data_IF_072775507688
#
_entry.id   IF_072775507688
#
_cell.length_a   1.000
_cell.length_b   1.000
_cell.length_c   1.000
_cell.angle_alpha   90.00
_cell.angle_beta   90.00
_cell.angle_gamma   90.00
#
_symmetry.space_group_name_H-M   'P 1'
#
loop_
_entity.id
_entity.type
_entity.pdbx_description
1 polymer ?
#
# COMPACT_ATOMS: atom_id res chain seq x y z
N UNK A 1 -3.96 -9.39 -1.35
CA UNK A 1 -4.17 -10.64 -1.34
C UNK A 1 -5.61 -11.26 -0.46
N UNK A 2 -5.71 -10.51 0.68
CA UNK A 2 -7.46 -10.76 0.83
C UNK A 2 -8.59 -10.19 0.34
N UNK A 3 -8.79 -9.16 -0.70
CA UNK A 3 -9.31 -8.12 -0.59
C UNK A 3 -9.78 -8.92 -2.23
N UNK A 4 -8.91 -9.63 -2.98
CA UNK A 4 -8.93 -10.24 -4.58
C UNK A 4 -9.27 -11.37 -4.19
N UNK A 5 -8.66 -12.36 -3.06
CA UNK A 5 -9.94 -13.60 -2.74
C UNK A 5 -11.51 -13.36 -2.52
N UNK A 6 -11.49 -12.11 -1.67
CA UNK A 6 -13.15 -12.03 -1.77
C UNK A 6 -13.68 -11.63 -2.80
N UNK A 7 -13.47 -10.10 -3.94
CA UNK A 7 -13.88 -10.32 -5.19
C UNK A 7 -13.85 -11.40 -6.01
N UNK A 8 -13.18 -12.40 -6.18
CA UNK A 8 -13.35 -13.72 -6.85
C UNK A 8 -14.36 -14.85 -6.02
N UNK A 9 -14.34 -14.87 -4.84
CA UNK A 9 -15.50 -15.66 -4.58
C UNK A 9 -17.18 -14.81 -4.67
N UNK A 10 -17.50 -13.44 -4.40
CA UNK A 10 -18.22 -12.90 -5.11
C UNK A 10 -18.94 -13.54 -6.16
N UNK A 11 -17.54 -12.92 -7.12
CA UNK A 11 -18.03 -13.47 -8.60
C UNK A 11 -18.48 -14.03 -9.30
N UNK A 12 -17.76 -15.58 -8.58
CA UNK A 12 -18.47 -16.64 -8.83
C UNK A 12 -19.39 -17.36 -8.02
N UNK A 13 -20.15 -16.63 -7.59
CA UNK A 13 -21.22 -16.68 -6.54
C UNK A 13 -21.13 -17.61 -5.30
N UNK A 14 -20.09 -17.56 -4.72
CA UNK A 14 -19.48 -18.16 -3.61
C UNK A 14 -20.01 -17.86 -2.32
N UNK A 15 -20.32 -16.71 -1.73
CA UNK A 15 -20.50 -16.15 -0.73
C UNK A 15 -22.33 -15.79 -0.67
N UNK A 16 -22.36 -16.09 0.50
CA UNK A 16 -24.00 -15.31 1.20
C UNK A 16 -23.48 -13.86 1.01
N UNK A 17 -24.76 -13.34 0.88
CA UNK A 17 -24.92 -11.87 1.59
C UNK A 17 -25.14 -11.92 2.90
N UNK A 18 -23.86 -12.19 3.57
CA UNK A 18 -23.69 -12.55 5.12
C UNK A 18 -24.44 -10.85 6.08
N UNK A 19 -23.71 -9.58 5.48
CA UNK A 19 -24.16 -8.68 6.36
C UNK A 19 -25.18 -8.08 6.76
N UNK A 20 -26.27 -8.98 6.06
CA UNK A 20 -28.00 -7.90 6.39
C UNK A 20 -28.29 -9.19 7.40
N UNK A 21 -27.83 -10.24 7.89
CA UNK A 21 -28.08 -11.26 8.65
C UNK A 21 -27.40 -10.74 10.18
N UNK A 22 -26.49 -9.92 9.78
CA UNK A 22 -25.56 -9.63 11.43
C UNK A 22 -26.59 -8.26 11.93
N UNK A 23 -26.68 -8.49 13.28
CA UNK A 23 -26.93 -6.88 14.08
C UNK A 23 -26.20 -5.95 13.73
N UNK A 24 -24.79 -6.51 13.60
CA UNK A 24 -24.19 -5.59 13.47
C UNK A 24 -23.83 -4.85 11.80
N UNK A 25 -24.29 -5.34 11.03
CA UNK A 25 -24.11 -5.28 9.73
C UNK A 25 -24.60 -3.59 9.46
N UNK A 26 -25.50 -2.79 9.80
CA UNK A 26 -25.80 -1.66 9.83
C UNK A 26 -24.64 -0.45 10.23
N UNK A 27 -23.45 -1.12 11.00
CA UNK A 27 -22.58 0.04 11.67
C UNK A 27 -21.12 -0.47 10.53
N UNK A 28 -21.12 -1.26 9.39
CA UNK A 28 -20.24 -0.92 8.45
C UNK A 28 -20.43 0.74 7.39
N UNK A 29 -19.53 1.51 7.40
CA UNK A 29 -19.32 2.41 7.16
C UNK A 29 -18.15 2.71 6.31
N UNK A 30 -17.47 1.74 6.46
CA UNK A 30 -16.22 2.30 5.22
C UNK A 30 -16.44 2.10 3.70
N UNK A 31 -15.82 2.75 2.84
CA UNK A 31 -15.66 2.86 1.17
C UNK A 31 -15.37 1.37 1.31
N UNK A 32 -14.08 0.81 1.69
CA UNK A 32 -13.49 -0.68 1.31
C UNK A 32 -14.45 -2.05 1.82
N UNK A 33 -15.90 -1.75 2.13
CA UNK A 33 -16.96 -2.68 2.63
C UNK A 33 -17.82 -2.69 1.01
N UNK A 34 -17.92 -2.04 0.31
CA UNK A 34 -18.85 -1.80 -1.23
C UNK A 34 -17.85 -2.49 -2.37
N UNK A 35 -16.70 -2.23 -2.24
CA UNK A 35 -16.01 -2.17 -3.78
C UNK A 35 -14.39 -3.02 -2.47
N UNK A 36 -13.94 -4.20 -3.64
CA UNK A 36 -12.72 -4.69 -3.18
C UNK A 36 -12.04 -5.02 -4.94
N UNK A 37 -11.13 -3.91 -5.30
CA UNK A 37 -10.29 -4.30 -6.46
C UNK A 37 -11.03 -4.43 -7.37
N UNK A 38 -12.23 -2.79 -7.78
CA UNK A 38 -12.51 -3.30 -9.00
C UNK A 38 -14.05 -4.21 -8.71
N UNK A 39 -14.06 -5.46 -7.96
CA UNK A 39 -15.46 -5.92 -7.60
C UNK A 39 -16.48 -5.58 -6.65
N UNK A 40 -17.90 -5.24 -7.16
CA UNK A 40 -18.67 -4.72 -6.09
C UNK A 40 -18.73 -6.21 -5.14
N UNK A 41 -18.64 -5.65 -3.61
CA UNK A 41 -18.49 -6.54 -2.50
C UNK A 41 -19.79 -6.21 -1.41
N UNK A 42 -20.31 -5.34 -2.03
CA UNK A 42 -21.15 -4.92 -0.96
C UNK A 42 -22.85 -5.90 -0.64
N UNK A 43 -22.67 -6.35 0.70
CA UNK A 43 -23.31 -7.32 1.48
C UNK A 43 -22.57 -8.33 2.13
N UNK A 44 -21.47 -8.89 1.15
CA UNK A 44 -20.23 -10.03 0.95
C UNK A 44 -19.63 -9.66 2.38
N UNK A 45 -19.17 -8.85 2.65
CA UNK A 45 -18.03 -8.64 3.89
C UNK A 45 -18.35 -7.84 5.20
N UNK A 46 -17.60 -7.95 6.01
CA UNK A 46 -17.37 -7.28 7.29
C UNK A 46 -16.25 -6.90 7.29
N UNK A 47 -15.92 -5.45 7.17
CA UNK A 47 -14.19 -5.28 7.59
C UNK A 47 -14.01 -5.63 8.81
N UNK A 48 -13.30 -6.05 9.60
CA UNK A 48 -12.48 -6.16 10.72
C UNK A 48 -11.27 -5.78 11.57
N UNK A 49 -10.41 -5.28 10.19
CA UNK A 49 -9.28 -4.63 10.68
C UNK A 49 -9.09 -3.73 9.45
N UNK A 50 -8.27 -2.44 9.48
CA UNK A 50 -7.68 -2.09 8.27
C UNK A 50 -6.44 -1.52 8.75
N UNK A 51 -5.49 -1.90 7.67
CA UNK A 51 -4.02 -1.55 7.90
C UNK A 51 -3.66 -0.32 6.93
N UNK A 52 -2.50 0.40 7.31
CA UNK A 52 -2.22 1.59 7.16
C UNK A 52 -0.57 1.51 7.46
N UNK A 53 0.17 1.72 6.18
CA UNK A 53 1.33 2.31 6.31
C UNK A 53 1.98 3.87 6.34
N UNK A 54 2.53 4.06 7.06
CA UNK A 54 2.82 5.53 7.14
C UNK A 54 4.55 5.62 7.02
N UNK A 55 4.78 6.45 6.75
CA UNK A 55 6.69 7.33 6.84
C UNK A 55 6.23 7.96 8.27
N UNK A 56 6.79 7.43 8.95
CA UNK A 56 7.67 7.92 10.72
C UNK A 56 8.96 8.92 10.15
N UNK A 57 8.55 10.10 11.17
CA UNK A 57 9.96 11.11 11.43
C UNK A 57 10.64 11.18 12.45
N UNK A 58 11.68 11.29 12.66
CA UNK A 58 11.84 11.96 14.54
C UNK A 58 12.15 13.36 14.42
N UNK A 59 10.49 14.06 14.91
CA UNK A 59 10.38 15.95 14.99
C UNK A 59 11.59 16.14 15.55
N UNK A 60 12.36 15.28 16.42
CA UNK A 60 13.94 16.20 16.99
C UNK A 60 14.80 16.42 16.07
N UNK A 61 14.94 15.22 15.53
CA UNK A 61 16.12 15.45 14.15
C UNK A 61 15.57 16.27 12.79
N UNK A 62 14.39 15.85 12.55
CA UNK A 62 14.15 16.42 10.83
C UNK A 62 12.68 16.71 11.67
N UNK A 63 12.52 18.61 11.63
CA UNK A 63 11.85 19.31 12.05
C UNK A 63 10.99 19.81 10.23
N UNK A 64 11.16 19.57 9.40
CA UNK A 64 10.87 19.70 8.00
C UNK A 64 10.58 18.35 7.11
N UNK A 65 9.98 17.48 7.70
CA UNK A 65 9.75 16.10 6.80
C UNK A 65 9.82 16.04 5.38
N UNK A 66 10.04 15.33 4.22
CA UNK A 66 9.69 14.86 3.00
C UNK A 66 8.40 14.74 3.06
N UNK A 67 7.96 15.78 1.91
CA UNK A 67 6.25 16.10 1.92
C UNK A 67 5.70 14.79 1.05
N UNK A 68 6.90 14.65 -0.52
CA UNK A 68 6.50 13.73 -1.35
C UNK A 68 7.34 12.56 -1.83
N UNK A 69 8.00 11.95 -2.72
CA UNK A 69 8.51 10.84 -2.72
C UNK A 69 9.76 11.75 -3.67
N UNK A 70 9.49 12.95 -4.20
CA UNK A 70 10.89 13.66 -4.87
C UNK A 70 11.57 14.43 -3.77
N UNK A 71 10.65 14.86 -2.96
CA UNK A 71 11.65 15.39 -1.38
C UNK A 71 12.33 14.40 -1.11
N UNK A 72 11.77 13.40 -1.04
CA UNK A 72 12.30 11.88 -0.32
C UNK A 72 13.59 11.58 -0.30
N UNK A 73 13.90 11.32 -2.17
CA UNK A 73 14.73 11.18 -2.94
C UNK A 73 16.29 12.49 -2.67
N UNK A 74 15.46 13.58 -2.51
CA UNK A 74 16.60 14.84 -2.38
C UNK A 74 16.86 14.49 -1.24
N UNK A 75 16.20 14.45 0.16
CA UNK A 75 16.87 14.41 1.24
C UNK A 75 17.72 12.81 1.61
N UNK A 76 17.28 11.96 1.14
CA UNK A 76 18.29 10.80 1.18
C UNK A 76 19.74 11.25 0.41
N UNK A 77 19.47 11.75 -0.96
CA UNK A 77 20.83 12.23 -1.45
C UNK A 77 21.88 12.78 -0.17
N UNK A 78 21.29 13.64 0.84
CA UNK A 78 21.75 14.82 1.97
C UNK A 78 22.27 14.09 2.30
N UNK A 79 21.43 12.93 3.31
CA UNK A 79 21.04 12.29 4.33
C UNK A 79 21.40 10.63 4.15
N UNK A 80 22.56 10.11 3.76
CA UNK A 80 22.44 8.68 3.16
C UNK A 80 22.44 8.14 4.60
N UNK A 81 21.76 7.04 4.23
CA UNK A 81 21.13 5.64 5.28
C UNK A 81 19.83 6.26 6.51
N UNK A 82 19.87 7.17 6.34
CA UNK A 82 19.13 7.92 7.61
C UNK A 82 17.64 7.55 7.48
N UNK A 83 16.89 7.32 6.03
CA UNK A 83 15.85 6.75 6.18
C UNK A 83 16.49 5.18 5.58
N UNK A 84 14.93 4.81 6.34
CA UNK A 84 14.94 3.17 6.65
C UNK A 84 13.59 2.76 6.34
N UNK A 85 13.70 1.57 4.98
CA UNK A 85 12.27 0.88 4.86
C UNK A 85 12.43 -0.45 4.84
N UNK A 86 11.55 -1.58 4.91
CA UNK A 86 11.69 -2.92 4.84
C UNK A 86 11.60 -3.21 3.69
N UNK A 87 12.92 -4.31 3.05
CA UNK A 87 12.60 -5.06 1.52
C UNK A 87 11.42 -5.37 0.95
N UNK A 88 10.88 -5.67 -0.11
CA UNK A 88 9.42 -6.07 -0.34
C UNK A 88 9.42 -7.56 0.30
N UNK A 89 10.85 -8.38 0.45
CA UNK A 89 10.50 -9.94 0.78
C UNK A 89 10.45 -9.42 2.32
N UNK A 90 10.58 -8.75 3.00
CA UNK A 90 10.59 -8.01 4.58
C UNK A 90 9.40 -7.51 5.62
N UNK A 91 8.18 -7.48 4.92
CA UNK A 91 7.22 -7.40 5.46
C UNK A 91 6.10 -6.40 4.61
N UNK A 92 4.90 -6.48 5.07
CA UNK A 92 4.33 -5.60 4.43
C UNK A 92 4.09 -4.41 4.02
N UNK A 93 5.00 -3.71 4.60
CA UNK A 93 5.28 -1.86 4.83
C UNK A 93 5.95 -1.82 3.66
N UNK A 94 7.05 -2.83 3.39
CA UNK A 94 7.99 -2.74 1.99
C UNK A 94 7.19 -3.08 1.11
N UNK A 95 6.30 -3.93 0.83
CA UNK A 95 5.20 -3.51 -0.59
C UNK A 95 4.64 -2.20 -0.42
N UNK A 96 3.87 -2.03 0.69
CA UNK A 96 3.20 -0.78 0.71
C UNK A 96 3.92 0.60 -0.02
N UNK A 97 5.05 0.54 0.72
CA UNK A 97 6.06 1.69 -0.14
C UNK A 97 6.57 1.56 -1.46
N UNK A 98 7.05 0.22 -1.42
CA UNK A 98 7.41 0.17 -3.47
C UNK A 98 5.99 0.32 -4.31
N UNK A 99 4.83 0.07 -4.10
CA UNK A 99 3.40 0.48 -4.45
C UNK A 99 3.12 1.82 -4.34
N UNK A 100 3.68 2.67 -3.45
CA UNK A 100 3.41 4.15 -3.30
C UNK A 100 4.44 4.69 -4.33
N UNK A 101 5.53 3.87 -4.20
CA UNK A 101 6.79 4.37 -5.49
C UNK A 101 6.11 4.27 -6.98
N UNK A 102 5.42 3.07 -7.27
CA UNK A 102 4.60 2.67 -8.85
C UNK A 102 3.64 4.02 -8.36
N UNK A 103 3.14 4.27 -7.85
CA UNK A 103 1.89 5.66 -7.94
C UNK A 103 2.79 6.80 -8.22
N UNK A 104 3.93 7.03 -7.34
CA UNK A 104 5.15 8.13 -7.98
C UNK A 104 5.75 8.46 -9.51
N UNK A 105 5.49 7.40 -9.47
CA UNK A 105 6.96 7.23 -10.66
C UNK A 105 6.11 6.27 -12.25
N UNK A 106 5.45 5.63 -11.66
CA UNK A 106 5.17 4.50 -13.05
C UNK A 106 3.53 4.62 -12.99
N UNK A 107 2.67 3.67 -12.63
CA UNK A 107 0.85 4.30 -13.10
C UNK A 107 0.09 4.70 -11.59
N UNK A 108 -0.10 5.62 -12.48
CA UNK A 108 -1.31 6.36 -10.53
C UNK A 108 -2.33 5.71 -10.14
N UNK A 109 -2.44 5.86 -8.39
CA UNK A 109 -3.14 4.79 -7.64
C UNK A 109 -4.10 4.99 -8.61
N UNK A 110 -4.98 5.62 -8.98
CA UNK A 110 -6.03 5.13 -9.36
C UNK A 110 -6.98 4.42 -10.18
N UNK A 111 -5.56 4.07 -11.31
CA UNK A 111 -5.81 3.16 -12.58
C UNK A 111 -5.23 1.91 -11.87
N UNK A 112 -4.65 2.20 -10.77
CA UNK A 112 -4.14 0.56 -9.88
C UNK A 112 -5.04 -0.22 -9.18
N UNK A 113 -6.39 1.10 -8.79
CA UNK A 113 -7.22 0.36 -7.22
C UNK A 113 -8.66 0.58 -8.02
N UNK A 114 -8.92 0.86 -9.27
CA UNK A 114 -10.30 1.26 -9.55
C UNK A 114 -10.92 0.13 -9.58
N UNK A 115 -10.62 -0.68 -10.68
CA UNK A 115 -10.68 -1.53 -11.36
C UNK A 115 -9.97 -2.80 -11.52
N UNK A 116 -10.19 -4.13 -12.00
CA UNK A 116 -9.14 -5.02 -12.33
C UNK A 116 -7.79 -5.01 -12.67
N UNK A 117 -6.56 -5.45 -12.13
CA UNK A 117 -5.20 -5.54 -12.51
C UNK A 117 -4.94 -5.45 -13.62
N UNK A 118 -4.73 -4.52 -14.73
CA UNK A 118 -4.25 -4.37 -16.36
C UNK A 118 -2.68 -4.69 -16.28
N UNK A 119 -1.98 -5.65 -16.64
CA UNK A 119 -1.10 -6.13 -16.74
C UNK A 119 -0.30 -5.50 -18.08
N UNK A 120 -0.90 -4.62 -18.81
CA UNK A 120 -0.40 -4.07 -19.84
C UNK A 120 0.77 -2.80 -18.97
N UNK A 121 0.14 -1.93 -18.24
CA UNK A 121 0.47 -0.95 -17.39
C UNK A 121 1.92 -1.13 -16.83
N UNK A 122 2.80 -2.85 -16.52
CA UNK A 122 4.11 -2.67 -16.32
C UNK A 122 4.82 -2.64 -16.93
N UNK A 123 4.79 -2.42 -18.72
CA UNK A 123 5.49 -1.66 -19.40
C UNK A 123 6.21 -0.48 -19.21
N UNK A 124 5.01 0.73 -18.38
CA UNK A 124 5.79 1.80 -18.09
C UNK A 124 6.54 1.51 -16.96
N UNK A 125 6.74 0.83 -16.15
CA UNK A 125 6.94 0.61 -14.98
C UNK A 125 9.40 0.89 -15.08
N UNK A 126 9.46 1.10 -15.71
CA UNK A 126 11.05 0.66 -16.18
C UNK A 126 11.69 1.65 -15.55
N UNK A 127 11.35 3.23 -15.92
CA UNK A 127 11.75 4.24 -14.88
C UNK A 127 11.65 4.06 -13.71
N UNK A 128 10.27 3.85 -13.18
CA UNK A 128 10.15 3.93 -11.98
C UNK A 128 11.42 2.91 -11.07
N UNK A 129 11.20 1.28 -11.86
CA UNK A 129 12.35 0.67 -11.70
C UNK A 129 14.24 0.82 -11.22
N UNK A 130 14.31 1.36 -12.09
CA UNK A 130 15.37 2.27 -12.40
C UNK A 130 15.83 3.13 -11.04
N UNK A 131 14.80 4.47 -11.10
CA UNK A 131 14.48 5.25 -10.26
C UNK A 131 15.22 4.95 -8.71
N UNK A 132 13.90 3.90 -8.19
CA UNK A 132 14.04 2.32 -7.37
C UNK A 132 15.63 2.33 -6.73
N UNK A 133 16.18 1.75 -7.87
CA UNK A 133 17.38 1.17 -7.74
C UNK A 133 18.31 2.04 -7.71
N UNK A 134 18.22 3.80 -8.20
CA UNK A 134 19.03 4.19 -7.52
C UNK A 134 18.82 5.05 -6.07
N UNK A 135 17.50 4.96 -5.68
CA UNK A 135 16.91 5.47 -4.41
C UNK A 135 17.76 4.46 -3.11
N UNK A 136 17.67 3.22 -3.69
CA UNK A 136 17.87 2.00 -2.92
C UNK A 136 19.29 2.30 -2.33
N UNK A 137 20.16 2.94 -2.93
CA UNK A 137 21.98 3.38 -2.72
C UNK A 137 22.19 4.35 -1.37
N UNK A 138 20.96 5.29 -1.17
CA UNK A 138 20.66 5.88 -0.46
C UNK A 138 20.00 5.67 1.20
N UNK A 139 19.48 4.01 1.32
CA UNK A 139 18.39 3.95 2.10
C UNK A 139 19.25 2.83 3.10
N UNK A 140 18.50 2.54 4.25
CA UNK A 140 19.11 1.32 4.91
C UNK A 140 17.54 0.56 5.00
N UNK A 141 18.19 -0.57 4.83
CA UNK A 141 17.19 -2.04 4.57
C UNK A 141 16.88 -2.42 5.85
N UNK A 142 15.24 -2.33 6.51
CA UNK A 142 15.11 -2.82 7.77
C UNK A 142 15.12 -4.26 7.64
N UNK A 143 15.29 -5.17 8.88
CA UNK A 143 14.41 -6.12 9.01
C UNK A 143 13.36 -6.25 9.66
N UNK A 144 12.39 -7.31 9.28
CA UNK A 144 10.70 -7.38 9.51
C UNK A 144 11.17 -7.83 11.14
N UNK A 145 10.81 -6.81 11.69
CA UNK A 145 10.21 -7.16 13.28
C UNK A 145 8.91 -6.97 13.74
N UNK A 146 8.38 -7.99 14.16
CA UNK A 146 6.77 -7.98 14.54
C UNK A 146 6.79 -6.62 15.32
N UNK A 147 6.38 -5.27 15.30
CA UNK A 147 5.99 -4.25 16.38
C UNK A 147 6.89 -3.24 16.37
N UNK A 148 8.17 -3.20 15.56
CA UNK A 148 8.78 -2.05 16.18
C UNK A 148 9.34 -1.58 14.63
N UNK A 149 8.62 -0.83 14.09
CA UNK A 149 9.32 0.62 12.90
C UNK A 149 9.78 1.55 14.29
N UNK A 150 10.80 1.60 14.43
CA UNK A 150 11.46 2.98 14.77
C UNK A 150 12.39 3.43 13.46
N UNK A 151 12.05 4.84 13.60
CA UNK A 151 13.17 5.33 12.94
C UNK A 151 13.85 5.87 14.45
#
# INVERSE_FOLDING_TARGET
MHQKAGGEQVAKGLLQKYRQDIQTGGMVSSPSATQALGVNVDGYVMPMFLSQTAIAWNSDLVTTPPASYDELVAWTQKHPQAFGYNGIKNGMSGVSFVVGWIYAYGTDAQRLSAGPYDKSVEKGWQQAYEKLKAFNKNVTFTRATPGRSIC
#
